data_IF_430191477196
#
_entry.id   IF_430191477196
#
_cell.length_a   1.000
_cell.length_b   1.000
_cell.length_c   1.000
_cell.angle_alpha   90.00
_cell.angle_beta   90.00
_cell.angle_gamma   90.00
#
_symmetry.space_group_name_H-M   'P 1'
#
loop_
_entity.id
_entity.type
_entity.pdbx_description
1 polymer ?
#
# COMPACT_ATOMS: atom_id res chain seq x y z
N UNK A 1 -21.84 -23.64 15.22
CA UNK A 1 -20.26 -24.31 15.40
C UNK A 1 -19.80 -24.70 13.97
N UNK A 2 -20.48 -25.40 13.34
CA UNK A 2 -19.87 -26.14 12.57
C UNK A 2 -19.69 -25.42 11.17
N UNK A 3 -20.63 -24.24 10.64
CA UNK A 3 -20.04 -23.37 9.87
C UNK A 3 -18.70 -22.57 9.86
N UNK A 4 -18.20 -22.14 10.87
CA UNK A 4 -17.02 -21.40 11.64
C UNK A 4 -15.27 -22.77 11.47
N UNK A 5 -16.46 -23.79 11.15
CA UNK A 5 -14.66 -24.63 11.20
C UNK A 5 -14.66 -25.05 9.64
N UNK A 6 -15.67 -24.71 8.86
CA UNK A 6 -15.28 -24.79 7.41
C UNK A 6 -14.95 -23.39 6.77
N UNK A 7 -14.70 -22.07 7.50
CA UNK A 7 -14.29 -21.26 7.02
C UNK A 7 -12.70 -20.67 7.57
N UNK A 8 -12.54 -21.56 8.53
CA UNK A 8 -11.19 -21.85 8.89
C UNK A 8 -10.50 -22.69 8.11
N UNK A 9 -10.83 -23.68 7.75
CA UNK A 9 -10.41 -25.09 7.08
C UNK A 9 -10.15 -24.49 5.34
N UNK A 10 -11.23 -23.38 4.85
CA UNK A 10 -10.97 -23.21 2.82
C UNK A 10 -9.89 -22.27 3.65
N UNK A 11 -10.04 -20.97 4.86
CA UNK A 11 -8.96 -19.91 4.95
C UNK A 11 -7.57 -20.76 4.84
N UNK A 12 -7.40 -21.79 5.83
CA UNK A 12 -5.92 -22.31 5.85
C UNK A 12 -5.49 -22.81 4.22
N UNK A 13 -6.41 -23.28 3.23
CA UNK A 13 -6.24 -24.09 1.96
C UNK A 13 -5.61 -23.05 0.92
N UNK A 14 -6.18 -21.63 1.23
CA UNK A 14 -5.64 -20.47 0.30
C UNK A 14 -4.29 -20.14 0.66
N UNK A 15 -3.31 -20.76 1.57
CA UNK A 15 -1.92 -20.38 1.96
C UNK A 15 -0.63 -21.33 1.17
N UNK A 16 -1.19 -22.41 0.54
CA UNK A 16 -0.22 -23.20 -0.65
C UNK A 16 -0.01 -22.35 -1.65
N UNK A 17 0.32 -21.03 -1.64
CA UNK A 17 0.86 -20.48 -2.99
C UNK A 17 2.35 -21.60 -3.32
N UNK A 18 2.40 -22.61 -3.83
CA UNK A 18 3.82 -23.53 -4.37
C UNK A 18 4.44 -22.50 -5.00
N UNK A 19 5.43 -21.46 -4.36
CA UNK A 19 6.52 -20.86 -4.52
C UNK A 19 6.84 -21.82 -5.66
N UNK A 20 6.82 -22.16 -6.76
CA UNK A 20 7.38 -22.03 -7.85
C UNK A 20 9.32 -21.69 -7.80
N UNK A 21 10.14 -22.49 -7.52
CA UNK A 21 11.68 -22.03 -8.07
C UNK A 21 11.86 -22.16 -9.51
N UNK A 22 11.80 -20.52 -9.72
CA UNK A 22 11.82 -19.97 -11.11
C UNK A 22 13.16 -19.50 -10.96
N UNK A 23 14.07 -20.42 -12.14
CA UNK A 23 15.40 -19.47 -12.26
C UNK A 23 15.15 -18.53 -13.30
N UNK A 24 16.10 -17.63 -13.52
CA UNK A 24 15.96 -16.49 -14.63
C UNK A 24 17.07 -16.06 -15.36
N UNK A 25 17.03 -15.71 -16.39
CA UNK A 25 18.21 -15.00 -17.12
C UNK A 25 18.43 -13.75 -16.93
N UNK A 26 19.97 -13.77 -16.21
CA UNK A 26 20.13 -12.35 -15.81
C UNK A 26 20.29 -11.04 -17.12
N UNK A 27 21.47 -11.80 -17.94
CA UNK A 27 22.13 -11.27 -19.02
C UNK A 27 22.15 -11.72 -20.08
N UNK A 28 22.00 -10.87 -21.41
CA UNK A 28 22.12 -11.37 -22.57
C UNK A 28 22.81 -10.30 -23.10
N UNK A 29 24.49 -10.53 -23.71
CA UNK A 29 24.70 -9.35 -24.60
C UNK A 29 25.33 -9.85 -25.77
N UNK A 30 26.46 -9.51 -26.61
CA UNK A 30 27.53 -9.61 -27.71
C UNK A 30 28.78 -9.50 -26.70
N UNK A 31 29.61 -10.29 -27.35
CA UNK A 31 30.83 -10.41 -26.84
C UNK A 31 31.62 -10.10 -28.01
N UNK A 32 31.74 -9.01 -28.24
CA UNK A 32 32.59 -8.52 -30.16
C UNK A 32 33.84 -8.89 -29.76
N UNK A 33 34.71 -8.84 -28.44
CA UNK A 33 35.92 -9.27 -28.37
C UNK A 33 36.00 -10.68 -28.79
N UNK A 34 35.33 -11.60 -28.79
CA UNK A 34 35.28 -12.95 -28.80
C UNK A 34 35.01 -13.49 -30.47
N UNK A 35 35.94 -14.34 -31.15
CA UNK A 35 35.75 -14.09 -32.48
C UNK A 35 35.94 -15.70 -32.62
N UNK A 36 35.71 -16.51 -31.53
CA UNK A 36 35.51 -18.22 -31.50
C UNK A 36 34.39 -18.41 -32.81
N UNK A 37 33.55 -17.57 -33.09
CA UNK A 37 32.42 -18.00 -33.77
C UNK A 37 32.46 -17.84 -35.35
N UNK A 38 33.77 -16.41 -35.23
CA UNK A 38 34.45 -16.03 -36.95
C UNK A 38 35.71 -17.44 -36.95
N UNK A 39 36.39 -17.58 -36.16
CA UNK A 39 37.63 -18.24 -36.54
C UNK A 39 37.05 -19.54 -36.68
N UNK A 40 36.09 -20.24 -35.85
CA UNK A 40 35.60 -21.20 -36.38
C UNK A 40 34.19 -21.79 -36.89
N UNK A 41 33.86 -21.21 -37.70
CA UNK A 41 32.26 -21.14 -38.50
C UNK A 41 31.95 -22.68 -38.26
N UNK A 42 30.64 -22.89 -37.77
CA UNK A 42 29.57 -23.98 -37.70
C UNK A 42 28.90 -23.61 -38.40
N UNK A 43 28.68 -24.79 -40.24
CA UNK A 43 27.18 -24.33 -40.88
C UNK A 43 26.11 -24.92 -40.37
N UNK A 44 25.03 -24.52 -40.49
CA UNK A 44 23.64 -25.05 -40.46
C UNK A 44 23.40 -25.57 -41.43
N UNK A 45 22.24 -26.35 -41.80
CA UNK A 45 21.52 -27.31 -42.90
C UNK A 45 21.81 -26.93 -44.27
N UNK A 46 21.51 -25.18 -44.05
CA UNK A 46 21.53 -23.92 -45.12
C UNK A 46 22.94 -23.38 -45.97
N UNK A 47 23.87 -24.09 -44.88
CA UNK A 47 25.28 -23.88 -45.46
C UNK A 47 25.78 -22.31 -44.81
N UNK A 48 24.83 -22.04 -43.99
CA UNK A 48 25.00 -20.43 -43.46
C UNK A 48 26.05 -20.61 -41.78
N UNK A 49 26.81 -19.80 -41.59
CA UNK A 49 27.34 -19.45 -40.34
C UNK A 49 26.22 -19.42 -39.01
N UNK A 50 26.56 -20.29 -38.26
CA UNK A 50 25.86 -20.00 -36.71
C UNK A 50 26.13 -18.96 -36.13
N UNK A 51 25.89 -18.34 -35.28
CA UNK A 51 25.65 -17.32 -34.00
C UNK A 51 26.30 -18.40 -32.94
N UNK A 52 27.36 -17.95 -32.11
CA UNK A 52 28.07 -18.97 -31.21
C UNK A 52 27.18 -17.91 -29.32
N UNK A 53 26.22 -18.65 -28.78
CA UNK A 53 25.81 -18.10 -27.39
C UNK A 53 26.77 -19.39 -26.51
N UNK A 54 27.75 -18.58 -25.72
CA UNK A 54 27.72 -18.96 -24.20
C UNK A 54 27.15 -18.70 -23.31
N UNK A 55 26.51 -19.88 -22.59
CA UNK A 55 25.76 -19.82 -21.74
C UNK A 55 26.34 -20.45 -20.21
N UNK A 56 26.53 -19.15 -19.50
CA UNK A 56 27.11 -18.86 -18.05
C UNK A 56 26.05 -19.21 -17.02
N UNK A 57 26.09 -20.49 -16.82
CA UNK A 57 25.02 -21.24 -15.79
C UNK A 57 25.32 -22.40 -15.31
N UNK A 58 24.71 -23.37 -14.75
CA UNK A 58 24.70 -24.45 -13.96
C UNK A 58 24.97 -25.71 -15.30
N UNK A 59 25.69 -26.60 -15.87
CA UNK A 59 26.25 -27.80 -16.17
C UNK A 59 24.68 -28.33 -16.62
N UNK A 60 23.57 -28.54 -15.62
CA UNK A 60 23.24 -29.54 -15.51
C UNK A 60 21.56 -29.17 -16.92
N UNK A 61 21.89 -27.49 -17.58
CA UNK A 61 21.09 -26.84 -18.50
C UNK A 61 21.00 -27.72 -19.52
N UNK A 62 19.25 -27.86 -20.21
CA UNK A 62 19.14 -28.29 -21.66
C UNK A 62 18.23 -27.41 -22.23
N UNK A 63 18.61 -27.35 -23.51
CA UNK A 63 18.31 -26.10 -24.14
C UNK A 63 17.32 -26.77 -25.73
N UNK A 64 16.86 -25.73 -25.90
CA UNK A 64 16.12 -25.91 -27.00
C UNK A 64 15.46 -24.82 -27.68
N UNK A 65 15.56 -24.64 -29.19
CA UNK A 65 15.08 -23.79 -30.31
C UNK A 65 14.33 -24.02 -31.46
N UNK A 66 13.61 -23.25 -31.38
CA UNK A 66 12.59 -23.81 -32.85
C UNK A 66 13.36 -23.96 -34.14
N UNK A 67 14.65 -23.67 -34.49
CA UNK A 67 15.39 -23.51 -35.06
C UNK A 67 16.60 -24.48 -35.11
N UNK A 68 16.00 -25.66 -33.85
CA UNK A 68 17.26 -26.55 -33.69
C UNK A 68 18.25 -25.60 -32.89
N UNK A 69 19.17 -26.72 -32.56
CA UNK A 69 20.90 -26.29 -32.56
C UNK A 69 22.03 -26.64 -32.89
N UNK A 70 22.30 -26.49 -33.64
CA UNK A 70 23.50 -27.21 -34.34
C UNK A 70 24.45 -27.95 -33.79
N UNK A 71 24.90 -27.57 -32.45
CA UNK A 71 25.83 -28.06 -31.81
C UNK A 71 25.86 -27.44 -30.43
N UNK A 72 26.89 -28.52 -29.57
CA UNK A 72 26.48 -28.51 -27.94
C UNK A 72 28.07 -28.66 -27.63
N UNK A 73 28.73 -27.94 -27.17
CA UNK A 73 30.11 -27.98 -26.68
C UNK A 73 29.74 -27.55 -25.22
N UNK A 74 30.33 -28.48 -24.20
CA UNK A 74 29.98 -28.36 -22.53
C UNK A 74 31.42 -28.15 -22.17
N UNK A 75 31.84 -26.97 -21.79
CA UNK A 75 32.97 -26.39 -21.20
C UNK A 75 33.16 -25.98 -19.71
N UNK A 76 34.07 -25.81 -19.10
CA UNK A 76 34.56 -25.41 -17.53
C UNK A 76 33.73 -23.98 -17.19
N UNK A 77 32.40 -24.17 -16.89
CA UNK A 77 31.30 -22.93 -16.27
C UNK A 77 30.58 -22.46 -17.20
N UNK A 78 30.97 -23.08 -18.65
CA UNK A 78 29.80 -22.76 -20.00
C UNK A 78 29.42 -23.90 -20.76
N UNK A 79 28.31 -23.67 -20.85
CA UNK A 79 27.80 -24.58 -21.90
C UNK A 79 27.67 -23.45 -23.26
N UNK A 80 28.41 -23.86 -24.38
CA UNK A 80 28.50 -23.45 -25.59
C UNK A 80 27.42 -23.99 -26.50
N UNK A 81 26.15 -23.34 -27.66
CA UNK A 81 25.63 -23.61 -28.07
C UNK A 81 25.49 -22.65 -29.43
N UNK A 82 25.93 -23.36 -30.49
CA UNK A 82 25.71 -22.50 -31.81
C UNK A 82 24.12 -22.84 -32.49
N UNK A 83 23.47 -21.82 -32.90
CA UNK A 83 22.57 -21.44 -33.49
C UNK A 83 22.24 -21.18 -34.62
N UNK A 84 21.23 -21.49 -35.43
CA UNK A 84 21.39 -21.23 -36.96
C UNK A 84 20.84 -19.07 -36.66
N UNK A 85 21.29 -18.80 -38.06
CA UNK A 85 21.16 -16.98 -37.98
C UNK A 85 19.93 -17.30 -38.11
N UNK A 86 19.24 -15.94 -37.96
CA UNK A 86 17.94 -14.96 -37.18
C UNK A 86 16.91 -15.88 -36.02
N UNK A 87 17.84 -16.72 -35.22
CA UNK A 87 17.37 -17.41 -34.50
C UNK A 87 17.01 -16.25 -33.40
N UNK A 88 15.48 -16.42 -32.80
CA UNK A 88 14.75 -15.36 -31.74
C UNK A 88 14.28 -15.81 -30.30
N UNK A 89 14.26 -17.23 -30.25
CA UNK A 89 13.84 -17.76 -29.27
C UNK A 89 14.40 -19.25 -28.85
N UNK A 90 14.70 -19.66 -27.40
CA UNK A 90 15.43 -20.23 -26.75
C UNK A 90 14.48 -21.01 -25.60
N UNK A 91 14.64 -21.85 -25.14
CA UNK A 91 13.63 -22.81 -24.13
C UNK A 91 14.40 -23.05 -23.10
N UNK A 92 15.00 -23.15 -22.17
CA UNK A 92 16.43 -23.66 -20.94
C UNK A 92 15.32 -23.99 -20.21
N UNK A 93 15.94 -25.58 -19.82
CA UNK A 93 15.03 -26.81 -19.11
C UNK A 93 16.54 -26.91 -17.85
N UNK A 94 15.93 -26.92 -16.82
CA UNK A 94 16.78 -27.29 -15.54
C UNK A 94 16.46 -28.89 -14.64
N UNK A 95 17.13 -29.37 -14.16
CA UNK A 95 16.22 -30.87 -13.61
C UNK A 95 15.54 -30.37 -12.35
N UNK A 96 16.05 -29.86 -11.43
CA UNK A 96 15.71 -28.92 -10.52
C UNK A 96 15.00 -27.89 -10.57
N UNK A 97 15.18 -26.79 -11.03
CA UNK A 97 14.47 -25.57 -11.17
C UNK A 97 13.62 -25.07 -11.74
N UNK A 98 12.97 -26.54 -13.21
CA UNK A 98 12.08 -26.20 -14.14
C UNK A 98 12.28 -26.23 -15.34
N UNK A 99 11.42 -24.92 -16.07
CA UNK A 99 11.62 -24.28 -17.72
C UNK A 99 11.52 -22.99 -17.78
N UNK A 100 12.25 -22.20 -18.28
CA UNK A 100 11.83 -21.02 -19.35
C UNK A 100 11.83 -21.69 -20.62
N UNK A 101 10.37 -21.47 -20.79
CA UNK A 101 10.08 -21.54 -22.10
C UNK A 101 9.93 -20.33 -23.34
N UNK A 102 10.22 -20.17 -24.36
CA UNK A 102 10.19 -19.16 -25.32
C UNK A 102 10.91 -18.10 -24.72
N UNK A 103 12.02 -17.92 -24.20
CA UNK A 103 13.07 -16.66 -24.06
C UNK A 103 13.35 -16.18 -25.24
N UNK A 104 12.81 -15.04 -25.53
CA UNK A 104 13.57 -14.15 -26.54
C UNK A 104 14.40 -13.14 -26.30
N UNK A 105 15.50 -13.52 -27.69
CA UNK A 105 16.42 -12.58 -27.65
C UNK A 105 15.95 -11.25 -27.84
N UNK A 106 16.63 -10.44 -27.71
CA UNK A 106 16.93 -8.39 -27.76
C UNK A 106 16.65 -8.12 -29.17
N UNK A 107 17.22 -8.71 -29.70
CA UNK A 107 17.56 -9.08 -31.14
C UNK A 107 18.07 -10.14 -31.71
N UNK A 108 17.45 -10.93 -33.29
CA UNK A 108 18.30 -12.00 -33.56
C UNK A 108 19.11 -12.55 -34.18
N UNK A 109 19.65 -13.25 -33.60
CA UNK A 109 21.10 -13.43 -33.93
C UNK A 109 21.48 -13.95 -34.99
N UNK A 110 22.85 -12.98 -35.22
CA UNK A 110 23.81 -12.67 -36.36
C UNK A 110 24.54 -13.44 -36.57
N UNK A 111 24.62 -13.81 -37.65
CA UNK A 111 25.93 -15.26 -38.19
C UNK A 111 27.55 -14.71 -37.51
N UNK A 112 27.82 -15.55 -36.94
CA UNK A 112 29.52 -15.12 -37.21
C UNK A 112 30.07 -14.58 -35.65
N UNK A 113 28.55 -14.13 -34.87
CA UNK A 113 29.18 -13.87 -33.86
C UNK A 113 28.67 -14.29 -32.19
N UNK A 114 29.80 -14.08 -31.28
CA UNK A 114 29.25 -14.41 -30.00
C UNK A 114 28.46 -13.82 -29.51
N UNK A 115 27.76 -14.79 -28.42
CA UNK A 115 26.76 -14.00 -27.11
C UNK A 115 27.52 -14.52 -26.18
N UNK A 116 26.96 -14.00 -24.85
CA UNK A 116 27.23 -14.26 -23.60
C UNK A 116 25.44 -14.51 -23.16
N UNK A 117 25.13 -15.03 -22.31
CA UNK A 117 23.41 -15.49 -21.54
C UNK A 117 23.86 -15.83 -20.23
N UNK A 118 23.53 -15.25 -19.55
CA UNK A 118 23.80 -15.28 -18.12
C UNK A 118 22.01 -16.08 -17.16
N UNK A 119 22.44 -17.00 -16.77
CA UNK A 119 21.37 -17.49 -16.06
C UNK A 119 21.90 -17.74 -14.47
N UNK A 120 20.96 -17.41 -13.73
CA UNK A 120 21.21 -17.11 -12.24
C UNK A 120 20.32 -17.99 -11.49
N UNK A 121 20.86 -18.91 -10.58
CA UNK A 121 19.98 -19.69 -10.05
C UNK A 121 18.70 -19.80 -9.08
N UNK A 122 17.62 -20.19 -8.86
CA UNK A 122 16.76 -19.34 -8.12
C UNK A 122 17.18 -19.15 -6.91
N UNK A 123 16.73 -18.22 -6.18
CA UNK A 123 17.02 -17.56 -4.83
C UNK A 123 16.47 -18.36 -4.34
N UNK A 124 17.23 -19.31 -3.27
CA UNK A 124 16.51 -20.43 -2.24
C UNK A 124 16.46 -19.61 -1.10
N UNK A 125 15.30 -19.34 -0.36
CA UNK A 125 14.79 -18.85 0.59
C UNK A 125 15.97 -19.76 1.91
N UNK A 126 16.83 -19.04 2.56
CA UNK A 126 17.62 -19.64 3.67
C UNK A 126 16.96 -20.33 4.42
N UNK A 127 16.56 -21.38 4.63
CA UNK A 127 15.87 -21.91 5.49
C UNK A 127 16.69 -21.60 6.85
N UNK A 128 16.05 -21.22 8.01
CA UNK A 128 16.90 -21.08 9.14
C UNK A 128 16.73 -22.40 10.28
N UNK A 129 17.56 -22.98 9.34
CA UNK A 129 17.87 -24.64 9.86
C UNK A 129 19.55 -25.21 10.02
N UNK A 130 20.31 -24.17 9.70
CA UNK A 130 21.83 -24.38 9.39
C UNK A 130 22.18 -23.12 10.73
N UNK A 131 21.78 -23.17 11.85
CA UNK A 131 22.41 -21.92 12.67
C UNK A 131 23.90 -22.42 13.17
N UNK A 132 24.30 -22.34 12.00
CA UNK A 132 26.03 -22.48 12.79
C UNK A 132 26.39 -21.54 14.00
N UNK A 133 26.48 -22.32 15.35
CA UNK A 133 26.25 -21.53 17.02
C UNK A 133 27.03 -20.34 16.39
N UNK A 134 27.12 -19.01 15.85
CA UNK A 134 27.73 -17.78 16.23
C UNK A 134 28.58 -18.11 17.34
N UNK A 135 29.91 -18.14 17.39
CA UNK A 135 31.27 -18.65 18.40
C UNK A 135 30.71 -16.81 19.71
N UNK A 136 30.30 -17.50 20.93
CA UNK A 136 30.47 -15.82 21.67
C UNK A 136 31.79 -15.47 21.63
N UNK A 137 31.39 -14.44 21.22
CA UNK A 137 32.34 -13.36 21.07
C UNK A 137 32.48 -12.65 22.74
N UNK A 138 33.70 -13.44 23.72
CA UNK A 138 33.74 -12.79 24.75
C UNK A 138 34.43 -11.00 24.10
N UNK A 139 34.03 -10.00 25.05
CA UNK A 139 34.11 -8.62 24.55
C UNK A 139 35.36 -8.41 25.34
N UNK A 140 36.47 -9.19 24.69
CA UNK A 140 37.78 -8.80 24.69
C UNK A 140 37.83 -7.28 24.05
N UNK A 141 37.96 -6.34 24.61
CA UNK A 141 37.98 -4.75 24.05
C UNK A 141 39.37 -4.92 23.00
N UNK A 142 38.74 -4.61 21.52
CA UNK A 142 39.93 -3.77 20.64
C UNK A 142 39.17 -3.63 19.75
N UNK A 143 38.67 -1.74 19.99
CA UNK A 143 38.12 -1.48 18.98
C UNK A 143 39.32 -1.19 17.45
N UNK A 144 38.79 -1.49 16.30
CA UNK A 144 39.74 -1.38 15.45
C UNK A 144 39.32 -0.07 15.08
N UNK A 145 40.66 0.70 14.89
CA UNK A 145 40.39 2.14 14.32
C UNK A 145 39.69 1.98 12.44
N UNK A 146 39.31 3.08 12.86
CA UNK A 146 38.59 3.48 11.49
C UNK A 146 39.46 3.78 10.52
N UNK A 147 39.97 2.79 9.64
CA UNK A 147 40.98 3.34 8.28
C UNK A 147 40.48 2.43 7.49
N UNK A 148 40.06 2.47 6.31
CA UNK A 148 39.66 1.66 5.10
C UNK A 148 38.52 1.10 5.24
N UNK A 149 37.77 1.88 4.57
CA UNK A 149 36.36 1.21 3.97
C UNK A 149 36.82 1.80 2.76
N UNK A 150 37.40 1.19 2.01
CA UNK A 150 37.76 0.97 0.51
C UNK A 150 36.38 0.75 -0.34
N UNK A 151 35.62 1.25 -1.07
CA UNK A 151 34.44 1.39 -1.21
C UNK A 151 34.01 -0.74 -2.32
N UNK A 152 33.25 -1.32 -1.47
CA UNK A 152 33.13 -2.27 -2.26
C UNK A 152 31.75 -2.05 -3.08
N UNK A 153 32.03 -2.32 -4.35
CA UNK A 153 30.92 -2.37 -5.44
C UNK A 153 29.27 -2.60 -5.39
N UNK A 154 28.65 -1.62 -6.05
CA UNK A 154 27.97 -1.76 -7.23
C UNK A 154 26.12 -2.56 -6.91
N UNK A 155 26.02 -2.78 -5.73
CA UNK A 155 24.57 -3.85 -5.00
C UNK A 155 23.67 -1.94 -5.16
N UNK A 156 22.43 -1.57 -5.70
CA UNK A 156 21.94 -0.94 -5.17
C UNK A 156 21.57 -0.95 -4.10
N UNK A 157 21.59 -0.58 -2.95
CA UNK A 157 21.12 -1.05 -1.71
C UNK A 157 19.50 -0.27 -1.74
N UNK A 158 18.67 -1.13 -2.19
CA UNK A 158 17.19 -0.94 -1.99
C UNK A 158 17.07 0.16 -0.93
N UNK A 159 16.70 1.26 -1.12
CA UNK A 159 16.85 2.20 0.35
C UNK A 159 15.87 2.16 1.20
N UNK A 160 16.65 1.57 2.20
CA UNK A 160 15.56 0.61 3.37
C UNK A 160 14.60 1.53 3.37
N UNK A 161 13.37 1.40 3.12
CA UNK A 161 12.40 2.12 3.97
C UNK A 161 12.39 2.64 5.52
N UNK A 162 12.60 3.67 5.64
CA UNK A 162 12.71 4.66 6.73
C UNK A 162 11.42 4.30 7.76
N UNK A 163 11.70 3.23 8.67
CA UNK A 163 10.49 3.07 8.94
C UNK A 163 9.53 4.58 9.45
N UNK A 164 8.67 5.27 8.77
CA UNK A 164 8.24 6.16 9.86
C UNK A 164 7.83 6.25 11.40
N UNK A 165 8.36 6.85 12.05
CA UNK A 165 7.71 6.86 13.22
C UNK A 165 6.23 7.04 13.49
N UNK A 166 5.37 6.37 14.26
CA UNK A 166 4.52 7.25 14.98
C UNK A 166 4.66 8.65 14.92
N UNK A 167 3.29 9.20 14.86
CA UNK A 167 2.66 10.62 15.16
C UNK A 167 1.82 10.63 15.55
N UNK A 168 1.91 11.61 16.57
CA UNK A 168 0.74 12.44 17.07
C UNK A 168 0.05 13.51 16.70
N UNK A 169 -1.45 13.33 16.42
CA UNK A 169 -2.08 14.22 15.43
C UNK A 169 -2.87 14.90 16.79
N UNK A 170 -3.34 16.35 16.71
CA UNK A 170 -3.87 16.80 17.37
C UNK A 170 -4.47 18.54 16.25
N UNK A 171 -5.91 18.31 16.06
CA UNK A 171 -6.14 19.36 15.42
C UNK A 171 -7.78 19.77 15.88
N UNK A 172 -7.70 21.04 16.05
CA UNK A 172 -8.71 21.97 16.67
C UNK A 172 -9.87 22.11 15.23
N UNK A 173 -11.10 21.94 15.41
CA UNK A 173 -11.79 22.04 14.37
C UNK A 173 -12.98 23.01 14.78
N UNK A 174 -13.40 23.74 13.49
CA UNK A 174 -14.58 24.51 13.55
C UNK A 174 -15.71 24.08 12.22
N UNK A 175 -16.90 23.80 12.74
CA UNK A 175 -17.53 23.39 11.99
C UNK A 175 -18.97 24.05 11.45
N UNK A 176 -19.27 24.75 10.42
CA UNK A 176 -20.00 25.80 9.67
C UNK A 176 -21.30 24.81 8.99
N UNK A 177 -22.56 24.82 9.98
CA UNK A 177 -23.69 24.45 9.27
C UNK A 177 -25.16 25.21 9.76
N UNK A 178 -26.14 25.23 9.23
CA UNK A 178 -26.98 25.90 8.74
C UNK A 178 -28.22 26.70 10.21
N UNK A 179 -27.34 25.91 11.83
CA UNK A 179 -27.66 26.35 12.80
C UNK A 179 -26.78 26.96 13.64
N UNK A 180 -25.58 27.50 13.06
CA UNK A 180 -24.47 28.53 13.55
C UNK A 180 -22.95 27.23 13.64
N UNK A 181 -22.50 27.79 14.36
CA UNK A 181 -20.57 27.25 14.72
C UNK A 181 -20.69 26.22 15.59
N UNK A 182 -19.81 25.40 15.51
CA UNK A 182 -19.24 24.34 16.89
C UNK A 182 -18.22 24.00 16.56
N UNK A 183 -17.73 24.03 17.64
CA UNK A 183 -15.80 23.57 17.66
C UNK A 183 -15.93 22.24 18.28
N UNK A 184 -14.60 21.78 17.66
CA UNK A 184 -14.04 20.30 17.62
C UNK A 184 -12.78 20.05 17.90
N UNK A 185 -12.72 18.77 18.32
CA UNK A 185 -11.08 17.92 19.15
C UNK A 185 -10.91 16.94 18.44
N UNK A 186 -9.88 17.19 17.28
CA UNK A 186 -9.14 15.81 16.60
C UNK A 186 -8.68 15.13 17.63
N UNK A 187 -8.04 13.85 18.08
CA UNK A 187 -7.01 13.63 18.31
C UNK A 187 -6.74 12.24 18.13
N UNK A 188 -5.36 12.01 17.60
CA UNK A 188 -4.89 10.37 16.84
C UNK A 188 -3.45 10.51 16.82
N UNK A 189 -3.30 9.21 16.29
CA UNK A 189 -2.38 8.80 16.11
C UNK A 189 -1.86 7.93 14.64
N UNK A 190 -0.67 8.47 14.12
CA UNK A 190 -0.72 7.74 12.40
C UNK A 190 0.79 7.62 12.03
N UNK A 191 1.07 6.86 10.96
CA UNK A 191 1.94 5.96 10.41
C UNK A 191 1.86 6.46 9.27
N UNK A 192 2.10 5.45 8.37
CA UNK A 192 1.21 4.62 7.34
C UNK A 192 -0.77 4.89 7.52
N UNK A 193 -1.05 4.64 7.97
CA UNK A 193 -2.23 4.61 8.57
C UNK A 193 -2.43 4.87 10.17
N UNK A 194 -3.40 5.27 10.67
CA UNK A 194 -3.79 5.69 11.71
C UNK A 194 -5.05 5.68 12.15
N UNK A 195 -5.11 5.69 13.25
CA UNK A 195 -6.21 5.60 14.07
C UNK A 195 -6.79 7.60 14.63
N UNK A 196 -8.00 7.91 14.78
CA UNK A 196 -8.28 8.98 15.61
C UNK A 196 -9.38 9.15 16.18
N UNK A 197 -9.73 9.72 17.33
CA UNK A 197 -10.92 9.91 17.82
C UNK A 197 -11.30 11.32 17.62
N UNK A 198 -12.78 11.70 17.44
CA UNK A 198 -13.35 13.22 17.14
C UNK A 198 -14.36 13.90 18.09
N UNK A 199 -14.10 14.38 18.71
CA UNK A 199 -15.58 15.18 19.49
C UNK A 199 -15.95 16.39 19.27
N UNK A 200 -16.91 17.07 19.00
CA UNK A 200 -17.57 18.29 19.01
C UNK A 200 -18.62 18.57 19.37
N UNK A 201 -18.72 20.17 19.58
CA UNK A 201 -19.81 20.27 20.60
C UNK A 201 -19.85 22.02 20.16
N UNK A 202 -21.35 22.44 20.53
CA UNK A 202 -21.08 24.42 20.54
C UNK A 202 -21.39 24.37 21.85
N UNK A 203 -20.92 23.68 22.86
CA UNK A 203 -21.17 24.30 24.27
C UNK A 203 -22.47 25.06 25.03
N UNK A 204 -23.38 24.70 24.12
CA UNK A 204 -24.86 24.97 24.72
C UNK A 204 -25.56 23.66 25.08
N UNK A 205 -26.52 24.02 26.75
CA UNK A 205 -26.90 22.88 27.24
C UNK A 205 -28.47 22.72 26.53
N UNK A 206 -29.02 21.32 25.98
CA UNK A 206 -30.95 21.66 25.57
C UNK A 206 -31.38 21.79 26.87
N UNK A 207 -32.54 22.78 27.00
CA UNK A 207 -33.05 23.07 27.40
C UNK A 207 -34.38 22.25 28.37
N UNK A 208 -34.85 21.94 29.04
CA UNK A 208 -35.82 21.31 29.42
C UNK A 208 -37.41 21.55 28.37
N UNK A 209 -37.34 20.66 27.91
CA UNK A 209 -38.84 20.49 26.90
C UNK A 209 -40.21 20.12 27.32
N UNK A 210 -41.32 20.79 27.19
CA UNK A 210 -42.43 20.36 27.67
C UNK A 210 -43.37 19.76 26.56
N UNK A 211 -42.45 19.54 25.54
CA UNK A 211 -43.44 18.90 24.51
C UNK A 211 -42.57 18.92 22.93
N UNK A 212 -43.66 18.56 21.74
CA UNK A 212 -42.46 18.36 20.54
C UNK A 212 -43.58 19.33 19.23
N UNK A 213 -43.01 19.54 18.51
CA UNK A 213 -43.90 20.38 17.55
C UNK A 213 -42.81 19.99 16.10
N UNK A 214 -43.59 20.40 14.75
CA UNK A 214 -42.54 20.12 13.55
C UNK A 214 -41.99 21.40 13.15
N UNK A 215 -41.37 20.83 11.67
CA UNK A 215 -41.41 21.96 11.05
C UNK A 215 -41.83 23.40 10.87
N UNK A 216 -43.31 23.27 10.91
CA UNK A 216 -43.84 25.04 10.65
C UNK A 216 -44.47 25.58 12.11
N UNK A 217 -44.01 24.64 13.38
CA UNK A 217 -44.18 25.24 14.31
C UNK A 217 -45.93 24.45 15.37
N UNK A 218 -46.42 23.47 14.78
CA UNK A 218 -47.38 22.81 15.39
C UNK A 218 -47.21 21.65 16.11
N UNK A 219 -48.11 21.62 16.95
CA UNK A 219 -48.07 20.36 18.23
C UNK A 219 -48.83 19.06 16.83
N UNK A 220 -48.55 17.96 17.53
CA UNK A 220 -49.38 17.02 16.74
C UNK A 220 -51.02 16.98 17.00
N UNK A 221 -51.77 17.67 17.74
CA UNK A 221 -53.19 18.17 18.00
C UNK A 221 -53.28 18.93 17.31
N UNK A 222 -52.12 19.73 15.90
CA UNK A 222 -52.91 20.67 14.99
C UNK A 222 -52.79 22.12 15.70
N UNK A 223 -52.64 22.31 17.09
CA UNK A 223 -52.45 23.32 17.62
C UNK A 223 -51.43 24.76 17.28
N UNK A 224 -51.15 25.57 17.20
CA UNK A 224 -49.89 26.37 17.21
C UNK A 224 -49.90 27.20 18.26
N UNK A 225 -48.92 27.19 18.94
CA UNK A 225 -48.02 28.38 20.06
C UNK A 225 -47.70 29.42 19.50
N UNK A 226 -47.91 30.39 20.28
CA UNK A 226 -46.97 31.35 20.06
C UNK A 226 -45.73 31.43 20.44
N UNK A 227 -45.04 31.88 19.17
CA UNK A 227 -43.36 31.60 19.43
C UNK A 227 -42.43 33.18 19.51
N UNK A 228 -41.61 33.51 20.78
CA UNK A 228 -41.39 34.48 20.76
C UNK A 228 -40.03 34.57 19.96
N UNK A 229 -39.43 33.59 19.01
CA UNK A 229 -38.53 33.76 17.52
C UNK A 229 -37.00 33.60 18.60
N UNK A 230 -37.33 33.41 19.72
CA UNK A 230 -35.70 32.75 20.60
C UNK A 230 -35.52 31.24 19.92
N UNK A 231 -34.08 30.86 19.26
CA UNK A 231 -33.97 29.16 19.12
C UNK A 231 -33.15 29.01 20.34
N UNK A 232 -33.09 27.85 21.01
CA UNK A 232 -32.01 26.86 21.71
C UNK A 232 -31.47 26.03 20.75
N UNK A 233 -29.98 25.68 20.33
CA UNK A 233 -29.98 24.88 19.78
C UNK A 233 -28.72 24.25 20.66
N UNK A 234 -28.69 22.95 20.82
CA UNK A 234 -27.64 22.26 21.57
C UNK A 234 -27.25 21.11 20.72
N UNK A 235 -25.82 20.69 20.83
CA UNK A 235 -24.90 19.76 19.66
C UNK A 235 -23.83 19.44 20.53
N UNK A 236 -23.58 18.28 20.17
CA UNK A 236 -22.67 16.90 20.40
C UNK A 236 -22.66 16.53 19.59
N UNK A 237 -21.08 16.19 18.88
CA UNK A 237 -20.85 14.85 18.23
C UNK A 237 -19.52 14.09 18.49
N UNK A 238 -19.54 12.38 18.81
CA UNK A 238 -18.68 11.75 18.94
C UNK A 238 -18.13 10.98 18.08
N UNK A 239 -17.15 10.62 16.97
CA UNK A 239 -16.68 10.07 16.34
C UNK A 239 -15.21 9.42 16.00
N UNK A 240 -15.32 7.90 16.07
CA UNK A 240 -13.77 7.58 15.89
C UNK A 240 -13.71 7.02 14.45
N UNK A 241 -12.23 6.81 14.04
CA UNK A 241 -12.15 6.52 12.87
C UNK A 241 -10.55 6.13 12.28
N UNK A 242 -10.62 6.24 11.37
CA UNK A 242 -8.89 5.58 10.91
C UNK A 242 -8.53 7.02 9.86
N UNK A 243 -7.64 6.86 9.58
CA UNK A 243 -6.41 7.85 8.38
C UNK A 243 -5.70 7.04 7.87
N UNK A 244 -5.76 7.35 6.38
CA UNK A 244 -4.70 6.83 5.23
C UNK A 244 -3.79 7.69 4.57
N UNK A 245 -2.59 7.72 4.69
CA UNK A 245 -2.17 8.47 3.81
C UNK A 245 -1.51 8.02 2.24
N UNK A 246 -2.54 8.99 1.48
CA UNK A 246 -2.49 8.88 -0.05
C UNK A 246 -1.21 9.07 -0.63
N UNK A 247 -0.79 10.72 -0.55
CA UNK A 247 0.56 11.26 -0.61
C UNK A 247 1.37 11.21 0.02
N UNK A 248 2.59 12.29 0.21
CA UNK A 248 3.74 12.77 1.14
C UNK A 248 3.19 13.81 2.06
N UNK A 249 1.94 14.40 1.33
CA UNK A 249 1.29 15.60 2.31
C UNK A 249 -0.33 15.62 2.68
N UNK A 250 -0.85 14.84 1.25
CA UNK A 250 -1.96 14.35 1.60
C UNK A 250 -2.26 12.99 2.50
N UNK A 251 -3.83 13.05 3.38
CA UNK A 251 -4.35 12.41 4.07
C UNK A 251 -5.75 12.20 4.31
N UNK A 252 -6.07 10.77 4.36
CA UNK A 252 -7.75 11.22 4.09
C UNK A 252 -8.04 10.21 5.50
N UNK A 253 -9.28 10.87 6.02
CA UNK A 253 -9.99 10.62 7.37
C UNK A 253 -11.16 9.90 6.97
N UNK A 254 -11.76 9.10 7.55
CA UNK A 254 -12.94 8.42 7.35
C UNK A 254 -13.31 7.95 8.78
N UNK A 255 -14.48 8.27 9.51
CA UNK A 255 -15.06 7.84 10.83
C UNK A 255 -16.97 7.55 10.81
N UNK A 256 -16.62 7.33 12.15
CA UNK A 256 -17.97 6.73 12.09
C UNK A 256 -18.31 6.93 13.54
N UNK A 257 -19.62 7.62 14.22
CA UNK A 257 -19.68 7.51 15.53
C UNK A 257 -21.63 7.76 15.90
N UNK A 258 -21.49 8.55 16.81
CA UNK A 258 -23.05 8.90 17.69
C UNK A 258 -22.71 10.79 17.66
N UNK A 259 -24.29 11.36 17.15
CA UNK A 259 -24.54 12.68 17.02
C UNK A 259 -25.73 13.23 17.88
N UNK A 260 -25.87 13.62 18.49
CA UNK A 260 -27.22 14.29 18.78
C UNK A 260 -27.33 16.18 18.31
N UNK A 261 -27.96 16.22 17.93
CA UNK A 261 -28.71 18.04 17.72
C UNK A 261 -30.09 17.85 18.25
N UNK A 262 -30.40 19.12 19.09
CA UNK A 262 -31.52 19.21 19.39
C UNK A 262 -31.77 20.73 19.53
N UNK A 263 -32.69 21.01 18.92
CA UNK A 263 -33.74 22.39 18.83
C UNK A 263 -34.44 22.52 19.09
N UNK A 264 -34.44 23.66 19.79
CA UNK A 264 -35.74 23.85 20.77
C UNK A 264 -36.20 25.47 20.71
N UNK A 265 -37.68 25.49 20.44
CA UNK A 265 -37.90 26.89 20.27
C UNK A 265 -38.99 27.24 21.66
N UNK A 266 -38.72 28.61 21.39
CA UNK A 266 -39.14 29.20 23.05
C UNK A 266 -40.60 29.82 22.98
N UNK A 267 -41.62 29.49 23.44
CA UNK A 267 -43.02 30.13 23.38
C UNK A 267 -43.19 31.49 24.02
N UNK A 268 -44.23 32.13 23.93
CA UNK A 268 -44.18 33.37 24.61
C UNK A 268 -44.57 33.31 26.13
N UNK A 269 -45.12 32.03 26.75
CA UNK A 269 -45.06 31.51 27.81
C UNK A 269 -43.93 31.04 28.29
N UNK A 270 -42.35 31.56 27.64
CA UNK A 270 -41.34 31.16 28.35
C UNK A 270 -41.39 29.55 28.31
N UNK A 271 -42.01 28.79 28.30
CA UNK A 271 -41.81 27.39 27.69
C UNK A 271 -40.85 26.74 26.53
N UNK A 272 -40.23 25.76 26.24
CA UNK A 272 -39.43 25.58 25.33
C UNK A 272 -39.58 23.92 24.36
N UNK A 273 -40.29 24.16 23.65
CA UNK A 273 -40.65 23.06 22.75
C UNK A 273 -39.94 22.64 21.70
N UNK A 274 -39.74 21.12 21.66
CA UNK A 274 -38.86 20.08 20.73
C UNK A 274 -39.03 20.48 19.28
N UNK A 275 -38.31 21.19 18.45
CA UNK A 275 -38.41 20.81 16.95
C UNK A 275 -38.14 19.44 16.57
N UNK A 276 -38.91 18.43 16.32
CA UNK A 276 -38.26 17.45 15.78
C UNK A 276 -37.69 17.26 14.53
N UNK A 277 -38.43 17.59 13.35
CA UNK A 277 -37.81 17.50 12.04
C UNK A 277 -36.46 18.45 11.96
N UNK A 278 -36.48 19.36 13.20
CA UNK A 278 -34.87 19.40 12.44
C UNK A 278 -33.87 19.14 13.91
N UNK A 279 -34.29 18.34 14.90
CA UNK A 279 -33.69 17.59 15.73
C UNK A 279 -33.27 16.29 14.83
N UNK A 280 -32.48 15.86 15.13
CA UNK A 280 -31.51 14.52 14.65
C UNK A 280 -30.72 14.11 15.91
N UNK A 281 -30.65 12.44 16.15
CA UNK A 281 -29.83 11.75 17.35
C UNK A 281 -30.14 10.57 16.50
N UNK A 282 -29.06 9.87 16.49
CA UNK A 282 -28.54 8.40 15.93
C UNK A 282 -26.63 8.79 15.44
N UNK A 283 -26.91 7.66 14.55
CA UNK A 283 -25.81 7.37 13.89
C UNK A 283 -25.02 8.59 13.18
N UNK A 284 -23.82 9.16 13.62
CA UNK A 284 -23.06 9.91 12.85
C UNK A 284 -21.64 9.40 11.95
N UNK A 285 -21.22 9.87 10.71
CA UNK A 285 -20.56 9.59 10.09
C UNK A 285 -19.54 11.18 9.58
N UNK A 286 -18.37 10.71 9.45
CA UNK A 286 -17.56 12.07 9.14
C UNK A 286 -16.43 11.00 7.93
N UNK A 287 -16.14 12.38 6.74
CA UNK A 287 -15.26 11.96 5.80
C UNK A 287 -14.54 13.42 5.40
N UNK A 288 -12.88 12.97 5.10
CA UNK A 288 -12.27 14.47 4.70
C UNK A 288 -11.10 14.11 4.41
N UNK A 289 -10.28 15.50 4.25
CA UNK A 289 -8.82 15.19 3.74
C UNK A 289 -7.94 16.31 4.61
N UNK A 290 -6.89 15.82 5.16
CA UNK A 290 -5.75 16.35 5.91
C UNK A 290 -4.49 16.91 5.03
N UNK A 291 -3.96 18.31 4.96
CA UNK A 291 -3.21 18.14 4.35
C UNK A 291 -2.08 18.35 5.25
N UNK A 292 -0.92 18.07 5.49
CA UNK A 292 0.73 18.13 6.23
C UNK A 292 1.68 19.12 5.36
N UNK A 293 2.09 20.33 6.29
CA UNK A 293 3.03 21.14 5.57
C UNK A 293 3.97 20.99 6.88
N UNK A 294 5.27 20.37 7.09
CA UNK A 294 6.11 20.35 8.02
C UNK A 294 5.20 20.15 9.68
N UNK A 295 4.96 20.61 10.19
CA UNK A 295 4.87 20.31 11.75
C UNK A 295 3.25 20.63 11.64
N UNK A 296 2.35 21.76 10.86
CA UNK A 296 1.06 22.13 10.64
C UNK A 296 0.24 21.36 9.94
N UNK A 297 -0.51 21.07 10.34
CA UNK A 297 -2.14 20.41 9.99
C UNK A 297 -3.27 21.25 9.89
N UNK A 298 -3.38 20.80 8.18
CA UNK A 298 -4.63 22.03 7.91
C UNK A 298 -5.62 20.65 7.36
N UNK A 299 -7.11 20.64 7.71
CA UNK A 299 -7.99 19.86 7.30
C UNK A 299 -9.11 20.38 6.84
N UNK A 300 -10.37 19.67 6.00
CA UNK A 300 -11.13 20.07 5.42
C UNK A 300 -11.98 18.52 5.24
N UNK A 301 -13.16 18.46 5.94
CA UNK A 301 -14.19 17.47 5.71
C UNK A 301 -15.55 18.09 5.55
N UNK A 302 -16.82 16.79 5.74
CA UNK A 302 -17.96 16.87 6.15
C UNK A 302 -17.94 15.89 7.18
N UNK A 303 -19.14 16.38 8.38
CA UNK A 303 -20.00 15.66 8.85
C UNK A 303 -21.26 15.59 8.66
N UNK A 304 -22.31 14.07 8.65
CA UNK A 304 -23.57 14.01 9.07
C UNK A 304 -23.99 13.13 10.14
N UNK A 305 -25.02 13.45 10.57
CA UNK A 305 -26.17 12.99 11.21
C UNK A 305 -27.11 12.34 10.62
N UNK A 306 -27.67 11.45 10.97
CA UNK A 306 -28.51 10.17 10.43
C UNK A 306 -28.81 10.42 8.85
N UNK A 307 -27.58 11.12 8.16
CA UNK A 307 -27.43 11.04 6.97
C UNK A 307 -28.84 12.45 6.37
N UNK A 308 -29.00 13.02 7.16
CA UNK A 308 -30.03 14.24 7.02
C UNK A 308 -29.41 15.84 7.19
N UNK A 309 -28.46 15.76 8.51
CA UNK A 309 -28.07 17.07 9.13
C UNK A 309 -26.61 16.51 7.97
N UNK A 310 -26.12 17.60 7.75
CA UNK A 310 -24.57 18.19 7.15
C UNK A 310 -23.82 19.36 7.25
N UNK A 311 -22.55 19.23 8.06
CA UNK A 311 -22.06 20.05 8.74
C UNK A 311 -20.35 19.93 7.81
N UNK A 312 -19.95 20.95 7.65
CA UNK A 312 -18.97 21.42 7.28
C UNK A 312 -17.55 21.72 7.91
N UNK A 313 -16.69 20.98 7.97
CA UNK A 313 -15.88 21.34 9.13
C UNK A 313 -14.39 21.49 8.59
N UNK A 314 -13.77 22.67 8.73
CA UNK A 314 -12.47 23.17 8.52
C UNK A 314 -11.59 23.06 10.11
N UNK A 315 -10.84 22.41 10.35
CA UNK A 315 -9.39 22.14 10.89
C UNK A 315 -7.69 22.60 11.05
N UNK A 316 -7.60 23.26 12.11
CA UNK A 316 -6.13 23.42 12.12
C UNK A 316 -5.69 23.16 12.70
N UNK A 317 -4.04 22.54 12.52
CA UNK A 317 -3.46 21.70 14.17
C UNK A 317 -2.00 21.13 13.45
N UNK A 318 -1.58 20.49 14.75
CA UNK A 318 -0.13 19.92 14.52
C UNK A 318 0.12 18.43 14.52
N UNK A 319 1.22 18.23 14.18
CA UNK A 319 2.00 16.36 14.32
C UNK A 319 3.26 17.11 15.07
N UNK A 320 3.22 15.87 15.96
CA UNK A 320 4.41 15.88 16.87
C UNK A 320 4.80 14.14 17.23
#
# INVERSE_FOLDING_TARGET
MKKTIICILLSLMSGLAAVAQQFTVERFRPLPNDITAYMQPVKDLNGEACALVKVVGDKDFVFSSPLGIVKRVDEVGETWIYLPHGTRLLTLKHPRWGVLRNYRFPSPLESRLTYELVVLPPVQPVSAEGSIPFPRLHPAGFLPAPHDRAAVSGVPLRPRRIREPWRWVGLLHAGIGSGGSSFGLRLGAMRRHGVYVYGQSNFASAPSTQGECDEQGFFPDGSQPYYTGRTSDARYLLAAGCMHRLISGLHLYEGIGYGSRQVAWETSEGTYILNTDYSAQGLAAEAGLMWRWRMLMASAGASTIRGQWWEFNIGLGITF
#
